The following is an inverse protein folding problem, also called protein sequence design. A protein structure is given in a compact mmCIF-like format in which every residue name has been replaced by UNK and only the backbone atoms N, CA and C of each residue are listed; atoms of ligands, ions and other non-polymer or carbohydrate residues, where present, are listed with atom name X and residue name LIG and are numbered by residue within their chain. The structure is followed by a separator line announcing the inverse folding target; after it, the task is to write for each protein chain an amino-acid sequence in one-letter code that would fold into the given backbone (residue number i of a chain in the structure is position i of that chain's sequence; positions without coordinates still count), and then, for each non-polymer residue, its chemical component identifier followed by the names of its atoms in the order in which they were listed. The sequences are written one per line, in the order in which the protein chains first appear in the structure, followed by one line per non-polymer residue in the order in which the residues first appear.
data_IF_269799403196
#
_entry.id   IF_269799403196
#
_cell.length_a   1.000
_cell.length_b   1.000
_cell.length_c   1.000
_cell.angle_alpha   90.00
_cell.angle_beta   90.00
_cell.angle_gamma   90.00
#
_symmetry.space_group_name_H-M   'P 1'
#
loop_
_entity.id
_entity.type
_entity.pdbx_description
1 polymer ?
#
# COMPACT_ATOMS: atom_id res chain seq x y z
N UNK A 1 -34.70 -15.34 37.55
CA UNK A 1 -33.71 -15.76 36.12
C UNK A 1 -33.25 -14.18 36.23
N UNK A 2 -31.85 -14.11 36.37
CA UNK A 2 -31.02 -12.55 36.31
C UNK A 2 -30.66 -12.98 34.96
N UNK A 3 -31.31 -11.70 34.48
CA UNK A 3 -31.14 -11.73 32.86
C UNK A 3 -29.32 -11.22 32.25
N UNK A 4 -28.96 -11.37 31.07
CA UNK A 4 -27.83 -11.34 30.67
C UNK A 4 -27.92 -10.35 29.97
N UNK A 5 -26.78 -9.35 30.39
CA UNK A 5 -26.56 -7.93 29.99
C UNK A 5 -24.83 -8.10 29.70
N UNK A 6 -24.79 -8.71 28.92
CA UNK A 6 -22.77 -8.75 28.70
C UNK A 6 -23.15 -8.78 26.83
N UNK A 7 -23.78 -9.16 26.23
CA UNK A 7 -23.61 -9.39 24.71
C UNK A 7 -23.08 -7.60 23.64
N UNK A 8 -24.20 -6.60 24.51
CA UNK A 8 -24.61 -5.63 23.40
C UNK A 8 -23.55 -4.50 23.51
N UNK A 9 -22.11 -4.38 24.31
CA UNK A 9 -21.48 -3.53 25.03
C UNK A 9 -20.36 -4.05 24.26
N UNK A 10 -19.93 -5.09 24.12
CA UNK A 10 -18.59 -5.87 23.28
C UNK A 10 -18.87 -5.54 21.73
N UNK A 11 -20.16 -5.55 21.08
CA UNK A 11 -20.36 -5.43 19.67
C UNK A 11 -20.43 -3.91 19.52
N UNK A 12 -20.86 -2.99 20.22
CA UNK A 12 -21.32 -1.87 20.25
C UNK A 12 -19.41 -1.49 19.87
N UNK A 13 -18.54 -1.79 20.60
CA UNK A 13 -17.40 -1.27 20.31
C UNK A 13 -16.18 -1.68 19.70
N UNK A 14 -16.38 -3.12 19.53
CA UNK A 14 -15.88 -3.66 18.40
C UNK A 14 -16.26 -2.97 16.58
N UNK A 15 -17.50 -2.94 16.55
CA UNK A 15 -18.61 -2.10 15.24
C UNK A 15 -17.33 -0.40 15.30
N UNK A 16 -17.49 0.19 16.55
CA UNK A 16 -16.67 1.62 16.49
C UNK A 16 -15.45 1.33 16.43
N UNK A 17 -15.01 0.22 16.89
CA UNK A 17 -13.25 0.12 16.06
C UNK A 17 -12.56 -0.66 14.79
N UNK A 18 -13.78 -0.84 14.71
CA UNK A 18 -13.44 -1.74 12.78
C UNK A 18 -14.29 -0.41 12.39
N UNK A 19 -14.81 0.78 12.31
CA UNK A 19 -15.35 2.14 11.67
C UNK A 19 -14.23 2.60 11.56
N UNK A 20 -13.41 2.80 12.91
CA UNK A 20 -11.80 3.48 12.95
C UNK A 20 -11.08 3.43 12.23
N UNK A 21 -11.02 1.72 12.11
CA UNK A 21 -9.61 1.00 11.39
C UNK A 21 -10.14 1.38 9.89
N UNK A 22 -11.24 1.50 9.88
CA UNK A 22 -11.55 1.37 8.04
C UNK A 22 -11.01 2.63 7.69
N UNK A 23 -11.40 4.10 8.03
CA UNK A 23 -10.89 5.24 8.13
C UNK A 23 -9.61 5.13 7.85
N UNK A 24 -8.92 4.76 9.15
CA UNK A 24 -7.37 5.30 8.96
C UNK A 24 -6.70 4.20 8.07
N UNK A 25 -6.67 2.83 7.65
CA UNK A 25 -6.96 1.95 6.27
C UNK A 25 -7.00 2.80 4.90
N UNK A 26 -8.37 3.70 5.28
CA UNK A 26 -8.88 4.52 3.60
C UNK A 26 -7.46 5.64 3.33
N UNK A 27 -7.32 6.76 4.84
CA UNK A 27 -6.09 7.50 4.70
C UNK A 27 -4.75 6.52 4.10
N UNK A 28 -4.59 5.61 4.92
CA UNK A 28 -3.09 5.11 4.44
C UNK A 28 -3.39 4.66 3.31
N UNK A 29 -4.19 3.74 2.59
CA UNK A 29 -3.89 3.68 0.79
C UNK A 29 -4.16 4.71 0.11
N UNK A 30 -4.80 5.91 0.65
CA UNK A 30 -4.98 7.07 -0.26
C UNK A 30 -3.50 7.82 -0.37
N UNK A 31 -2.68 7.98 0.81
CA UNK A 31 -1.23 8.31 0.69
C UNK A 31 -0.38 7.39 -0.26
N UNK A 32 -0.47 6.27 0.21
CA UNK A 32 0.53 5.61 -0.61
C UNK A 32 0.11 5.50 -1.98
N UNK A 33 -1.68 5.45 -2.82
CA UNK A 33 -1.59 5.60 -4.23
C UNK A 33 -1.42 6.70 -4.36
N UNK A 34 -0.83 7.86 -3.76
CA UNK A 34 -0.64 9.00 -4.19
C UNK A 34 0.81 9.15 -4.39
N UNK A 35 1.40 8.32 -3.46
CA UNK A 35 3.05 8.50 -3.69
C UNK A 35 2.91 7.71 -4.94
N UNK A 36 2.60 6.27 -5.16
CA UNK A 36 2.83 5.35 -6.62
C UNK A 36 2.42 6.52 -7.33
N UNK A 37 1.34 6.86 -8.06
CA UNK A 37 1.00 8.07 -8.83
C UNK A 37 2.22 8.93 -9.02
N UNK A 38 2.64 9.70 -8.35
CA UNK A 38 3.68 10.65 -8.25
C UNK A 38 4.91 10.41 -8.85
N UNK A 39 5.21 8.89 -8.27
CA UNK A 39 6.44 8.07 -9.17
C UNK A 39 5.97 7.45 -10.71
N UNK A 40 4.75 7.12 -10.40
CA UNK A 40 4.91 6.57 -12.08
C UNK A 40 4.38 7.73 -12.85
N UNK A 41 4.34 9.19 -12.72
CA UNK A 41 4.39 10.35 -13.45
C UNK A 41 5.61 10.70 -13.97
N UNK A 42 6.78 10.31 -12.88
CA UNK A 42 8.20 10.58 -13.11
C UNK A 42 8.74 9.54 -14.41
N UNK A 43 8.16 8.36 -13.79
CA UNK A 43 8.43 7.25 -14.58
C UNK A 43 8.37 7.51 -15.94
N UNK A 44 7.04 7.36 -16.35
CA UNK A 44 6.14 8.18 -17.50
C UNK A 44 7.36 9.19 -18.26
N UNK A 45 7.65 10.60 -17.53
CA UNK A 45 8.23 11.11 -18.36
C UNK A 45 9.76 10.66 -18.34
N UNK A 46 10.04 10.23 -17.56
CA UNK A 46 11.67 9.73 -17.82
C UNK A 46 11.60 8.72 -19.20
N UNK A 47 10.93 8.02 -19.31
CA UNK A 47 10.16 6.93 -20.57
C UNK A 47 10.17 7.45 -22.17
N UNK A 48 9.41 8.75 -21.83
CA UNK A 48 9.77 9.71 -23.02
C UNK A 48 10.56 10.70 -23.23
N UNK A 49 11.21 11.08 -22.25
CA UNK A 49 12.36 11.52 -22.61
C UNK A 49 13.38 10.91 -23.07
N UNK A 50 13.78 9.59 -22.36
CA UNK A 50 15.12 8.68 -23.23
C UNK A 50 15.09 8.54 -24.39
N UNK A 51 14.18 8.63 -25.24
CA UNK A 51 13.89 8.20 -27.38
C UNK A 51 14.12 6.91 -27.25
N UNK A 52 14.67 5.77 -26.27
CA UNK A 52 15.06 4.69 -26.60
C UNK A 52 14.60 3.79 -24.77
N UNK A 53 13.84 3.24 -24.81
CA UNK A 53 13.69 1.46 -25.51
C UNK A 53 12.28 1.55 -24.60
N UNK A 54 11.36 0.87 -25.74
CA UNK A 54 9.65 -0.07 -25.73
C UNK A 54 10.46 -1.04 -24.26
N UNK A 55 9.55 -0.53 -22.97
CA UNK A 55 9.67 -1.30 -21.71
C UNK A 55 10.52 -0.28 -20.61
N UNK A 56 10.93 1.06 -20.73
CA UNK A 56 11.29 1.61 -19.55
C UNK A 56 10.84 1.75 -18.39
N UNK A 57 9.39 2.02 -18.88
CA UNK A 57 8.28 2.39 -17.72
C UNK A 57 8.07 0.80 -16.76
N UNK A 58 8.08 -0.34 -17.78
CA UNK A 58 8.22 -1.40 -17.07
C UNK A 58 9.38 -1.81 -16.29
N UNK A 59 10.54 -1.24 -16.57
CA UNK A 59 11.71 -1.81 -16.01
C UNK A 59 11.84 -0.72 -14.71
N UNK A 60 11.40 0.42 -14.93
CA UNK A 60 11.34 1.21 -13.66
C UNK A 60 10.67 0.87 -12.71
N UNK A 61 9.05 0.61 -13.10
CA UNK A 61 8.94 -0.49 -11.75
C UNK A 61 8.75 -2.05 -11.38
N UNK A 62 9.90 -2.56 -12.88
CA UNK A 62 10.10 -3.58 -12.11
C UNK A 62 11.42 -3.64 -11.10
N UNK A 63 12.26 -2.75 -11.05
CA UNK A 63 13.07 -1.99 -10.20
C UNK A 63 12.39 -1.57 -9.19
N UNK A 64 11.35 -0.68 -8.79
CA UNK A 64 10.57 -0.41 -7.59
C UNK A 64 9.97 -1.67 -7.08
N UNK A 65 9.30 -2.69 -7.94
CA UNK A 65 9.14 -3.81 -7.31
C UNK A 65 9.71 -4.80 -6.37
N UNK A 66 11.26 -4.62 -7.13
CA UNK A 66 12.56 -4.98 -6.45
C UNK A 66 12.77 -4.49 -5.62
N UNK A 67 12.49 -3.47 -4.92
CA UNK A 67 13.12 -2.35 -3.73
C UNK A 67 14.21 -1.71 -3.86
N UNK A 68 14.77 -1.33 -5.64
CA UNK A 68 16.32 -1.55 -6.10
C UNK A 68 17.01 0.04 -5.87
N UNK A 69 15.71 0.62 -5.46
CA UNK A 69 15.55 1.70 -4.88
C UNK A 69 14.80 2.30 -3.97
N UNK A 70 14.77 3.23 -2.98
CA UNK A 70 14.28 4.07 -1.89
C UNK A 70 12.95 4.66 -2.60
N UNK A 71 11.65 4.27 -1.95
CA UNK A 71 10.11 5.24 -2.20
C UNK A 71 10.52 5.64 -0.60
N UNK A 72 10.27 6.51 0.01
CA UNK A 72 9.60 7.22 0.87
C UNK A 72 8.30 7.04 1.54
N UNK A 73 8.29 6.16 2.43
CA UNK A 73 6.60 5.86 3.23
C UNK A 73 6.29 7.28 3.38
N UNK A 74 5.06 7.16 2.68
CA UNK A 74 4.18 8.37 3.14
C UNK A 74 4.17 8.58 4.54
N UNK A 75 3.67 9.92 4.93
CA UNK A 75 3.75 10.68 6.11
C UNK A 75 2.03 10.32 6.38
N UNK A 76 1.71 9.50 7.44
CA UNK A 76 0.14 9.57 7.26
C UNK A 76 0.02 9.83 9.41
N UNK A 77 -1.26 10.79 9.05
CA UNK A 77 -1.41 11.51 10.75
C UNK A 77 -1.34 10.01 11.74
N UNK A 78 -1.23 10.50 13.16
CA UNK A 78 -1.34 9.74 14.37
C UNK A 78 -0.87 7.80 13.41
N UNK A 79 0.57 7.90 12.93
CA UNK A 79 0.97 6.70 12.95
C UNK A 79 2.61 7.09 13.43
N UNK A 80 3.23 5.60 13.84
CA UNK A 80 4.68 5.49 14.78
C UNK A 80 5.18 5.35 13.24
N UNK A 81 4.99 6.45 11.81
CA UNK A 81 6.02 6.20 10.98
C UNK A 81 7.48 6.80 11.06
N UNK A 82 8.33 6.42 11.45
CA UNK A 82 9.72 6.52 11.37
C UNK A 82 10.18 7.29 10.03
N UNK A 83 10.43 8.68 9.49
CA UNK A 83 10.97 8.89 8.71
C UNK A 83 12.21 8.45 8.04
N UNK A 84 12.38 7.39 8.60
CA UNK A 84 13.55 6.23 7.77
C UNK A 84 13.04 4.96 7.24
N UNK A 85 11.44 4.54 7.63
CA UNK A 85 10.58 4.15 6.68
C UNK A 85 10.43 4.13 5.56
N UNK A 86 10.79 2.95 4.50
CA UNK A 86 10.61 2.85 3.12
C UNK A 86 9.24 2.11 2.87
N UNK A 87 8.59 2.99 1.68
CA UNK A 87 7.89 2.04 1.18
C UNK A 87 8.33 0.37 0.68
N UNK A 88 7.81 -0.58 1.15
CA UNK A 88 8.58 -1.55 0.25
C UNK A 88 7.42 -2.21 -0.30
N UNK A 89 7.62 -3.01 -1.27
CA UNK A 89 7.12 -3.65 -2.26
C UNK A 89 7.13 -5.26 -1.73
N UNK A 90 5.97 -6.47 -1.06
CA UNK A 90 6.42 -7.08 -0.23
C UNK A 90 6.08 -8.69 -1.31
N UNK A 91 6.68 -9.65 -0.66
CA UNK A 91 7.14 -10.49 -1.08
C UNK A 91 5.35 -11.51 -0.79
N UNK A 92 4.70 -12.28 -1.61
CA UNK A 92 3.54 -12.85 -0.92
C UNK A 92 3.89 -13.70 0.22
N UNK A 93 2.72 -13.42 0.98
CA UNK A 93 2.88 -13.53 1.92
C UNK A 93 3.60 -13.13 3.37
N UNK A 94 4.21 -11.89 3.01
CA UNK A 94 4.93 -11.10 3.77
C UNK A 94 4.40 -9.63 3.81
N UNK A 95 4.79 -9.17 5.08
CA UNK A 95 4.48 -8.31 5.67
C UNK A 95 5.51 -7.47 6.06
N UNK A 96 5.25 -5.71 5.74
CA UNK A 96 6.25 -4.89 5.86
C UNK A 96 5.59 -3.61 7.06
N UNK A 97 6.66 -3.53 8.07
CA UNK A 97 6.14 -2.52 9.42
C UNK A 97 6.07 -1.33 8.75
N UNK A 98 4.92 -0.63 9.41
CA UNK A 98 5.06 0.79 8.89
C UNK A 98 5.62 1.69 10.53
N UNK A 99 6.72 0.72 11.51
CA UNK A 99 6.67 1.33 12.39
C UNK A 99 8.46 0.94 12.87
N UNK A 100 8.82 1.74 13.69
CA UNK A 100 10.14 1.02 14.23
C UNK A 100 9.93 -0.08 15.53
N UNK A 101 9.77 -1.51 15.76
CA UNK A 101 9.64 -2.64 16.65
C UNK A 101 10.49 -1.73 18.07
N UNK A 102 11.70 -1.51 17.56
CA UNK A 102 12.23 -1.26 18.70
C UNK A 102 12.06 0.58 19.26
N UNK A 103 11.22 1.14 18.82
CA UNK A 103 10.89 2.43 19.16
C UNK A 103 9.16 2.74 18.92
N UNK A 104 8.38 1.36 19.74
CA UNK A 104 6.86 1.34 19.45
C UNK A 104 5.73 2.54 20.48
N UNK A 105 5.25 3.25 19.76
CA UNK A 105 4.53 4.65 20.61
C UNK A 105 2.89 3.47 20.54
N UNK A 106 2.72 3.62 22.34
CA UNK A 106 1.40 2.89 22.35
C UNK A 106 0.09 3.50 21.80
N UNK A 107 0.39 4.92 21.90
CA UNK A 107 -1.09 5.37 21.38
C UNK A 107 -0.78 5.73 19.56
N UNK A 108 0.25 5.53 18.91
CA UNK A 108 0.27 5.68 18.07
C UNK A 108 -0.49 4.61 16.96
N UNK A 109 -0.88 4.90 15.70
CA UNK A 109 -1.09 3.28 14.92
C UNK A 109 0.08 2.56 14.54
N UNK A 110 -0.10 1.60 14.20
CA UNK A 110 0.70 0.65 14.23
C UNK A 110 0.70 -0.45 13.32
N UNK A 111 0.39 -0.50 12.12
CA UNK A 111 -0.28 -1.22 11.01
C UNK A 111 0.86 -2.06 10.25
N UNK A 112 0.75 -3.66 10.02
CA UNK A 112 1.03 -3.91 9.18
C UNK A 112 0.88 -3.73 7.60
N UNK A 113 1.28 -3.94 6.52
CA UNK A 113 0.81 -3.87 5.33
C UNK A 113 1.77 -5.05 3.92
N UNK A 114 0.99 -5.36 3.15
CA UNK A 114 1.77 -6.17 2.08
C UNK A 114 1.57 -5.51 1.31
N UNK A 115 2.55 -4.90 0.15
CA UNK A 115 2.44 -3.99 -1.17
C UNK A 115 2.82 -5.05 -2.41
N UNK A 116 1.95 -5.24 -3.40
CA UNK A 116 2.04 -5.97 -4.73
C UNK A 116 2.13 -5.78 -5.35
N UNK A 117 2.59 -5.48 -6.70
CA UNK A 117 2.54 -4.97 -8.05
C UNK A 117 1.90 -6.30 -8.98
N UNK A 118 1.15 -6.45 -10.06
CA UNK A 118 1.08 -7.15 -10.98
C UNK A 118 0.81 -6.21 -12.49
N UNK A 119 2.00 -6.75 -13.57
CA UNK A 119 1.49 -6.71 -14.77
C UNK A 119 0.52 -6.77 -15.27
N UNK A 120 -0.36 -6.09 -16.13
CA UNK A 120 -1.89 -6.40 -17.04
C UNK A 120 -1.07 -6.85 -18.51
N UNK A 121 -1.13 -7.79 -18.69
CA UNK A 121 -1.01 -8.45 -20.13
C UNK A 121 -2.10 -7.62 -21.65
N UNK A 122 -0.94 -6.83 -22.12
CA UNK A 122 -1.46 -6.05 -23.22
C UNK A 122 -2.74 -6.69 -24.26
N UNK A 123 -3.13 -6.53 -25.20
CA UNK A 123 -4.34 -7.27 -25.98
C UNK A 123 -3.45 -7.91 -27.20
N UNK A 124 -2.38 -7.22 -27.48
CA UNK A 124 -1.67 -7.43 -28.21
C UNK A 124 0.07 -7.68 -28.13
N UNK A 125 0.98 -8.14 -28.68
CA UNK A 125 2.54 -7.97 -28.28
C UNK A 125 2.51 -7.10 -28.53
N UNK A 126 3.26 -6.75 -26.99
CA UNK A 126 4.18 -5.38 -26.77
C UNK A 126 4.29 -5.40 -25.10
N UNK A 127 4.68 -4.09 -24.80
CA UNK A 127 5.48 -3.93 -23.65
C UNK A 127 4.04 -3.89 -22.82
N UNK A 128 4.50 -3.99 -21.10
CA UNK A 128 3.22 -3.51 -20.19
C UNK A 128 3.00 -2.11 -20.20
N UNK A 129 1.43 -2.02 -20.32
CA UNK A 129 1.23 -0.44 -20.57
C UNK A 129 0.76 -0.09 -19.17
N UNK A 130 0.47 -1.13 -18.66
CA UNK A 130 -0.77 -0.81 -16.81
C UNK A 130 -0.26 -2.13 -15.87
N UNK A 131 -0.14 -1.55 -14.56
CA UNK A 131 0.48 -2.00 -13.72
C UNK A 131 -0.48 -2.50 -12.72
N UNK A 132 -1.57 -3.47 -12.18
CA UNK A 132 -2.72 -3.48 -10.99
C UNK A 132 -1.37 -3.19 -9.56
N UNK A 133 -1.72 -2.48 -8.65
CA UNK A 133 -1.04 -2.59 -7.36
C UNK A 133 -2.48 -2.91 -6.35
N UNK A 134 -2.18 -3.90 -5.68
CA UNK A 134 -2.82 -4.14 -4.33
C UNK A 134 -2.06 -4.20 -3.19
N UNK A 135 -2.91 -3.53 -2.17
CA UNK A 135 -2.43 -2.89 -1.12
C UNK A 135 -3.38 -3.55 0.26
N UNK A 136 -2.59 -4.89 1.08
CA UNK A 136 -3.50 -5.37 1.93
C UNK A 136 -2.93 -4.90 3.57
N UNK A 137 -3.67 -4.39 4.24
CA UNK A 137 -3.27 -3.58 5.57
C UNK A 137 -3.82 -4.25 6.47
N UNK A 138 -3.15 -4.73 7.53
CA UNK A 138 -3.87 -5.40 9.13
C UNK A 138 -3.06 -4.31 10.04
N UNK A 139 -4.79 -3.62 10.05
CA UNK A 139 -4.51 -2.06 11.24
C UNK A 139 -4.24 -2.97 12.56
N UNK A 140 -4.53 -3.68 13.25
CA UNK A 140 -3.74 -4.09 14.73
C UNK A 140 -2.53 -4.37 14.73
N UNK A 141 -1.96 -4.23 13.45
CA UNK A 141 -0.34 -5.16 13.38
C UNK A 141 0.00 -6.42 13.87
N UNK A 142 0.93 -6.38 14.62
CA UNK A 142 0.94 -8.13 15.13
C UNK A 142 0.15 -8.65 16.31
N UNK A 143 -0.88 -7.91 16.48
CA UNK A 143 -2.11 -8.75 16.92
C UNK A 143 -3.09 -9.23 15.98
N UNK A 144 -3.25 -9.48 14.52
CA UNK A 144 -3.77 -9.59 13.92
C UNK A 144 -5.34 -9.85 14.39
N UNK A 145 -5.89 -9.23 15.03
CA UNK A 145 -6.95 -9.13 15.49
C UNK A 145 -8.62 -8.75 15.35
N UNK A 146 -8.03 -7.97 14.07
CA UNK A 146 -9.33 -7.07 13.24
C UNK A 146 -9.21 -7.53 11.82
N UNK A 147 -9.88 -7.42 10.98
CA UNK A 147 -9.79 -7.92 9.73
C UNK A 147 -9.13 -7.20 9.31
N UNK A 148 -8.15 -7.70 7.84
CA UNK A 148 -7.60 -7.24 7.05
C UNK A 148 -8.52 -5.98 5.56
N UNK A 149 -8.03 -4.95 5.38
CA UNK A 149 -8.58 -4.16 4.41
C UNK A 149 -7.50 -4.20 3.24
N UNK A 150 -8.47 -4.37 2.00
CA UNK A 150 -7.90 -4.50 0.88
C UNK A 150 -8.32 -3.13 -0.31
N UNK A 151 -6.93 -2.67 -0.65
CA UNK A 151 -7.30 -1.62 -1.61
C UNK A 151 -6.20 -1.66 -2.68
N UNK A 152 -7.02 -1.17 -4.09
CA UNK A 152 -6.21 -1.39 -5.75
C UNK A 152 -6.53 -0.59 -5.89
N UNK A 153 -5.41 -0.36 -6.59
CA UNK A 153 -5.35 0.84 -7.53
C UNK A 153 -5.16 0.67 -9.02
N UNK A 154 -4.93 1.15 -10.56
CA UNK A 154 -3.97 0.64 -11.46
C UNK A 154 -2.95 2.04 -12.27
N UNK A 155 -1.80 1.84 -11.98
CA UNK A 155 -0.72 2.69 -12.42
C UNK A 155 -0.70 2.70 -14.08
N UNK A 156 -0.65 3.62 -14.85
CA UNK A 156 -0.74 3.08 -16.40
C UNK A 156 0.63 4.28 -17.30
N UNK A 157 0.94 3.74 -18.09
CA UNK A 157 1.42 4.66 -19.12
C UNK A 157 0.53 4.68 -20.14
N UNK A 158 0.46 6.16 -20.21
CA UNK A 158 -0.71 6.63 -21.71
C UNK A 158 -0.03 6.65 -23.11
N UNK A 159 1.58 6.30 -22.98
CA UNK A 159 2.56 6.65 -23.98
C UNK A 159 2.49 5.00 -24.63
N UNK A 160 2.02 4.23 -25.13
CA UNK A 160 1.40 3.02 -25.35
C UNK A 160 0.92 3.33 -26.88
N UNK A 161 0.82 4.07 -28.08
CA UNK A 161 -0.03 3.31 -29.24
C UNK A 161 1.15 2.51 -29.70
N UNK A 162 0.05 1.17 -30.12
CA UNK A 162 0.71 0.12 -31.35
C UNK A 162 0.60 1.29 -32.68
#
# INVERSE_FOLDING_TARGET
GLLAIFGLGRLGLQTAKETEYDQRCAMMADAIFETLRDYNARFVDEARTNGVVSGTWEYLWEQARQNKFDIPFPPIANMSASPKILLRFTEPNSFAATFDKDNLSLTDWNPLYSLTGNFLNPPSPGPFTALHITLVIHPDGLTYSSDQRVFSTTLTNPGGLP
#
